data_IF_856207253427
#
_entry.id   IF_856207253427
#
_cell.length_a   1.000
_cell.length_b   1.000
_cell.length_c   1.000
_cell.angle_alpha   90.00
_cell.angle_beta   90.00
_cell.angle_gamma   90.00
#
_symmetry.space_group_name_H-M   'P 1'
#
loop_
_entity.id
_entity.type
_entity.pdbx_description
1 polymer ?
#
# COMPACT_ATOMS: atom_id res chain seq x y z
N UNK A 1 24.64 5.45 25.34
CA UNK A 1 24.64 6.59 23.98
C UNK A 1 26.10 7.24 23.96
N UNK A 2 27.45 6.44 23.21
CA UNK A 2 28.64 7.36 23.93
C UNK A 2 28.70 9.01 23.49
N UNK A 3 27.77 9.31 22.17
CA UNK A 3 27.79 10.34 21.99
C UNK A 3 26.64 11.68 22.88
N UNK A 4 26.59 11.17 24.37
CA UNK A 4 25.28 11.74 24.90
C UNK A 4 26.03 11.79 26.29
N UNK A 5 25.59 13.00 26.76
CA UNK A 5 26.30 12.73 28.13
C UNK A 5 24.86 12.61 29.23
N UNK A 6 24.67 11.52 29.95
CA UNK A 6 23.48 10.93 30.65
C UNK A 6 22.74 11.47 31.62
N UNK A 7 23.75 12.63 32.69
CA UNK A 7 22.98 13.35 33.67
C UNK A 7 22.61 14.68 33.05
N UNK A 8 23.16 14.99 32.06
CA UNK A 8 22.57 16.60 31.65
C UNK A 8 22.18 16.63 30.20
N UNK A 9 21.40 15.65 29.58
CA UNK A 9 20.96 15.26 28.03
C UNK A 9 21.36 15.93 27.05
N UNK A 10 22.98 16.66 27.37
CA UNK A 10 23.95 17.37 26.46
C UNK A 10 24.62 16.63 25.21
N UNK A 11 24.64 16.87 24.48
CA UNK A 11 26.32 15.89 23.50
C UNK A 11 27.66 16.36 24.02
N UNK A 12 28.42 15.06 24.03
CA UNK A 12 29.98 15.35 24.51
C UNK A 12 30.82 15.97 23.51
N UNK A 13 31.81 16.76 24.40
CA UNK A 13 32.69 16.65 23.04
C UNK A 13 33.22 16.44 21.86
N UNK A 14 33.05 17.04 20.69
CA UNK A 14 33.46 16.32 19.28
C UNK A 14 31.99 15.43 18.79
N UNK A 15 30.96 15.41 19.46
CA UNK A 15 29.96 14.94 18.97
C UNK A 15 29.09 15.88 17.75
N UNK A 16 28.80 16.14 16.81
CA UNK A 16 27.90 17.04 16.46
C UNK A 16 26.50 16.24 16.38
N UNK A 17 26.02 14.68 16.01
CA UNK A 17 24.80 14.30 16.74
C UNK A 17 24.89 13.02 17.82
N UNK A 18 23.57 12.76 18.01
CA UNK A 18 23.58 11.59 19.18
C UNK A 18 22.25 10.86 19.11
N UNK A 19 21.81 10.71 17.96
CA UNK A 19 20.53 10.49 17.76
C UNK A 19 20.52 10.66 16.47
N UNK A 20 19.19 9.87 15.45
CA UNK A 20 19.12 10.11 14.34
C UNK A 20 19.57 9.14 12.83
N UNK A 21 18.61 8.41 12.35
CA UNK A 21 18.86 7.29 11.47
C UNK A 21 20.23 8.44 10.60
N UNK A 22 20.97 9.33 10.35
CA UNK A 22 22.22 10.14 9.72
C UNK A 22 22.68 10.46 10.95
N UNK A 23 22.97 9.82 12.08
CA UNK A 23 24.12 10.07 13.08
C UNK A 23 24.74 8.59 13.02
N UNK A 24 26.06 8.44 12.44
CA UNK A 24 27.06 7.32 12.84
C UNK A 24 28.05 8.10 13.13
N UNK A 25 28.63 7.13 14.49
CA UNK A 25 29.59 7.27 15.11
C UNK A 25 29.84 8.88 16.46
N UNK A 26 28.45 9.63 16.23
CA UNK A 26 28.61 10.38 16.80
C UNK A 26 28.68 12.09 15.74
N UNK A 27 29.19 11.63 14.30
CA UNK A 27 28.75 12.53 13.45
C UNK A 27 27.78 12.22 12.97
N UNK A 28 27.44 13.29 11.59
CA UNK A 28 26.43 13.48 10.69
C UNK A 28 27.15 12.29 9.57
N UNK A 29 25.93 11.36 9.24
CA UNK A 29 26.18 10.71 8.19
C UNK A 29 26.80 11.25 6.90
N UNK A 30 27.84 11.06 5.68
CA UNK A 30 28.00 11.81 4.55
C UNK A 30 26.74 12.24 3.59
N UNK A 31 26.56 13.38 3.35
CA UNK A 31 25.69 13.85 2.08
C UNK A 31 25.56 12.54 1.31
N UNK A 32 24.23 12.30 0.70
CA UNK A 32 24.01 10.91 -0.01
C UNK A 32 23.76 9.79 0.63
N UNK A 33 24.15 9.72 2.19
CA UNK A 33 24.06 8.22 2.68
C UNK A 33 22.39 7.90 2.41
N UNK A 34 21.91 6.90 2.20
CA UNK A 34 20.41 6.61 1.85
C UNK A 34 19.93 6.06 3.75
N UNK A 35 19.10 7.15 4.46
CA UNK A 35 18.41 7.07 5.46
C UNK A 35 17.24 6.01 5.69
N UNK A 36 16.61 6.17 4.62
CA UNK A 36 15.38 5.75 4.09
C UNK A 36 15.08 4.76 2.95
N UNK A 37 15.00 3.39 2.46
CA UNK A 37 14.78 2.77 1.86
C UNK A 37 13.50 2.96 0.92
N UNK A 38 13.36 3.08 -0.43
CA UNK A 38 12.61 3.01 -1.67
C UNK A 38 11.57 1.94 -0.99
N UNK A 39 10.33 1.70 -0.95
CA UNK A 39 9.27 0.53 -0.99
C UNK A 39 8.88 0.42 -2.11
N UNK A 40 8.61 1.37 -3.04
CA UNK A 40 8.21 1.23 -4.50
C UNK A 40 8.56 2.20 -5.55
N UNK A 41 8.41 1.96 -6.64
CA UNK A 41 8.47 3.61 -7.78
C UNK A 41 7.86 4.65 -7.24
N UNK A 42 6.95 4.32 -6.32
CA UNK A 42 5.57 5.10 -6.48
C UNK A 42 6.67 5.98 -4.93
N UNK A 43 7.69 5.49 -4.63
CA UNK A 43 8.35 6.10 -3.12
C UNK A 43 9.78 6.15 -3.03
N UNK A 44 9.84 7.29 -3.75
CA UNK A 44 11.57 7.78 -3.48
C UNK A 44 12.19 7.37 -2.27
N UNK A 45 13.48 6.61 -2.25
CA UNK A 45 14.57 7.32 -1.58
C UNK A 45 14.97 8.26 -0.43
N UNK A 46 15.42 8.56 0.23
CA UNK A 46 15.47 9.56 1.21
C UNK A 46 17.22 9.28 1.64
N UNK A 47 17.67 10.57 1.68
CA UNK A 47 19.25 10.44 2.03
C UNK A 47 19.54 11.69 2.45
N UNK A 48 20.37 11.44 3.68
CA UNK A 48 21.18 12.28 4.67
C UNK A 48 21.50 13.77 3.83
N UNK A 49 21.78 14.38 4.57
CA UNK A 49 21.93 15.92 3.71
C UNK A 49 23.59 16.00 4.10
N UNK A 50 24.57 15.62 5.03
CA UNK A 50 25.30 15.77 5.55
C UNK A 50 25.67 16.69 6.52
N UNK A 51 24.74 17.58 6.79
CA UNK A 51 24.28 18.58 8.01
C UNK A 51 23.44 18.31 8.72
N UNK A 52 22.44 17.48 8.74
CA UNK A 52 21.62 17.01 9.94
C UNK A 52 22.04 15.52 10.57
N UNK A 53 21.40 15.04 11.70
CA UNK A 53 21.37 13.74 11.77
C UNK A 53 20.36 13.10 11.81
N UNK A 54 19.19 13.68 11.44
CA UNK A 54 17.86 13.72 11.21
C UNK A 54 17.56 12.75 9.44
N UNK A 55 16.88 11.96 9.30
CA UNK A 55 16.72 11.81 7.68
C UNK A 55 15.68 12.59 7.34
N UNK A 56 15.47 13.42 6.05
CA UNK A 56 14.49 13.86 5.71
C UNK A 56 13.56 13.11 5.59
N UNK A 57 12.26 13.90 5.98
CA UNK A 57 10.67 13.66 6.05
C UNK A 57 10.40 12.57 4.85
N UNK A 58 9.65 11.48 5.15
CA UNK A 58 9.68 10.21 3.60
C UNK A 58 8.35 11.16 2.84
N UNK A 59 9.05 11.28 1.72
CA UNK A 59 7.84 11.98 0.77
C UNK A 59 7.47 10.43 -0.64
N UNK A 60 6.59 11.02 -0.81
CA UNK A 60 6.14 9.80 -1.76
C UNK A 60 5.73 10.51 -3.20
N UNK A 61 5.67 9.91 -4.82
CA UNK A 61 5.45 10.53 -5.69
C UNK A 61 3.75 10.66 -5.91
N UNK A 62 3.43 11.58 -6.45
CA UNK A 62 1.66 11.96 -6.18
C UNK A 62 0.59 10.69 -6.67
N UNK A 63 -0.26 10.97 -5.67
CA UNK A 63 -0.91 10.12 -6.07
C UNK A 63 -2.08 9.96 -7.32
N UNK A 64 -2.18 9.08 -8.27
CA UNK A 64 -1.99 8.76 -9.54
C UNK A 64 -1.45 8.68 -10.39
N UNK A 65 0.22 9.01 -9.90
CA UNK A 65 1.22 8.55 -11.05
C UNK A 65 0.99 7.28 -11.40
N UNK A 66 1.15 6.97 -12.68
CA UNK A 66 1.41 5.38 -13.40
C UNK A 66 2.62 5.25 -12.52
N UNK A 67 2.05 3.60 -12.25
CA UNK A 67 3.32 2.57 -11.91
C UNK A 67 3.11 0.96 -12.39
N UNK A 68 3.65 0.30 -12.30
CA UNK A 68 4.30 -0.89 -13.02
C UNK A 68 3.93 -1.02 -14.52
N UNK A 69 4.91 -0.02 -15.44
CA UNK A 69 3.96 -0.53 -16.53
C UNK A 69 2.84 0.18 -17.09
N UNK A 70 2.33 0.96 -16.19
CA UNK A 70 0.83 1.51 -16.45
C UNK A 70 -0.47 0.56 -16.06
N UNK A 71 0.06 -0.57 -15.45
CA UNK A 71 -1.14 -1.27 -14.59
C UNK A 71 -1.84 -1.08 -13.72
N UNK A 72 -0.94 0.12 -12.44
CA UNK A 72 -1.92 1.19 -11.48
C UNK A 72 -1.36 2.42 -11.52
N UNK A 73 -1.73 2.72 -10.08
CA UNK A 73 -1.21 4.82 -10.15
C UNK A 73 -1.02 4.21 -8.86
N UNK A 74 0.13 5.43 -8.59
CA UNK A 74 0.41 5.72 -7.10
C UNK A 74 -0.51 5.54 -6.46
N UNK A 75 -0.30 5.73 -5.12
CA UNK A 75 -1.18 5.84 -3.99
C UNK A 75 -0.45 5.64 -2.41
N UNK A 76 -0.18 6.77 -1.78
CA UNK A 76 0.42 6.61 -0.54
C UNK A 76 1.60 5.85 -0.63
N UNK A 77 2.87 6.17 -1.51
CA UNK A 77 4.15 5.65 -1.87
C UNK A 77 4.23 3.75 -2.52
N UNK A 78 2.51 3.68 -2.62
CA UNK A 78 2.53 1.92 -3.30
C UNK A 78 1.88 2.30 -4.47
N UNK A 79 2.25 0.99 -5.15
CA UNK A 79 1.45 0.86 -6.57
C UNK A 79 0.19 -0.28 -6.62
N UNK A 80 -1.05 0.06 -5.73
CA UNK A 80 -2.19 -1.12 -5.54
C UNK A 80 -2.84 -1.76 -7.30
N UNK A 81 -2.31 -2.51 -7.26
CA UNK A 81 -2.90 -3.47 -8.37
C UNK A 81 -3.67 -4.83 -8.23
N UNK A 82 -4.79 -5.21 -8.38
CA UNK A 82 -5.35 -6.32 -8.51
C UNK A 82 -4.76 -7.77 -8.67
N UNK A 83 -3.79 -8.09 -9.30
CA UNK A 83 -2.80 -9.13 -9.62
C UNK A 83 -2.06 -9.20 -8.10
N UNK A 84 -1.68 -8.46 -7.16
CA UNK A 84 -0.89 -8.61 -6.13
C UNK A 84 -1.98 -8.37 -4.79
N UNK A 85 -2.83 -7.82 -4.88
CA UNK A 85 -3.62 -8.68 -4.06
C UNK A 85 -4.51 -9.99 -4.14
N UNK A 86 -4.92 -10.18 -5.24
CA UNK A 86 -4.56 -12.22 -5.66
C UNK A 86 -4.03 -12.70 -5.09
N UNK A 87 -2.48 -12.17 -5.67
CA UNK A 87 -1.25 -13.12 -4.59
C UNK A 87 -1.23 -13.04 -3.18
N UNK A 88 -1.11 -11.97 -2.73
CA UNK A 88 -0.73 -11.83 -1.46
C UNK A 88 -1.99 -12.81 -0.24
N UNK A 89 -3.30 -12.74 -1.08
CA UNK A 89 -4.61 -13.52 -0.42
C UNK A 89 -4.55 -14.87 -0.45
N UNK A 90 -4.50 -15.35 -1.45
CA UNK A 90 -4.41 -16.88 -2.25
C UNK A 90 -2.69 -17.57 -2.53
N UNK A 91 -2.02 -16.74 -3.07
CA UNK A 91 -0.69 -17.54 -3.63
C UNK A 91 -0.69 -17.29 -5.04
N UNK A 92 0.32 -18.43 -5.13
CA UNK A 92 0.71 -18.31 -6.45
C UNK A 92 -0.48 -18.68 -7.21
N UNK A 93 -0.85 -18.95 -8.73
CA UNK A 93 -1.32 -19.30 -9.72
C UNK A 93 -3.01 -18.53 -9.62
N UNK A 94 -2.78 -17.50 -8.98
CA UNK A 94 -4.22 -17.00 -8.01
C UNK A 94 -4.22 -15.31 -9.12
N UNK A 95 -5.16 -14.87 -9.95
CA UNK A 95 -4.87 -13.97 -10.93
C UNK A 95 -6.33 -12.92 -10.85
N UNK A 96 -6.19 -11.80 -11.67
CA UNK A 96 -7.58 -11.07 -11.17
C UNK A 96 -8.68 -12.07 -11.87
N UNK A 97 -10.01 -12.12 -11.33
CA UNK A 97 -10.88 -12.35 -12.39
C UNK A 97 -11.19 -11.71 -13.38
N UNK A 98 -12.47 -12.60 -14.16
CA UNK A 98 -13.15 -12.02 -15.23
C UNK A 98 -13.99 -10.39 -14.86
N UNK A 99 -14.44 -9.60 -15.55
CA UNK A 99 -15.12 -8.61 -14.95
C UNK A 99 -16.66 -9.66 -14.37
N UNK A 100 -17.19 -10.20 -15.07
CA UNK A 100 -18.46 -10.83 -15.22
C UNK A 100 -18.36 -11.20 -13.26
N UNK A 101 -17.35 -11.49 -12.66
CA UNK A 101 -17.49 -11.84 -11.29
C UNK A 101 -17.72 -10.96 -10.15
N UNK A 102 -17.37 -9.83 -10.76
CA UNK A 102 -17.43 -8.44 -9.74
C UNK A 102 -18.54 -7.76 -10.06
N UNK A 103 -19.99 -8.18 -10.92
CA UNK A 103 -20.71 -7.90 -11.16
C UNK A 103 -22.27 -8.70 -9.67
N UNK A 104 -21.40 -9.47 -9.10
CA UNK A 104 -21.50 -9.95 -7.77
C UNK A 104 -21.87 -8.80 -6.75
N UNK A 105 -21.03 -7.55 -6.65
CA UNK A 105 -21.14 -6.74 -6.00
C UNK A 105 -22.09 -5.79 -5.93
N UNK A 106 -23.16 -6.13 -7.25
CA UNK A 106 -24.33 -5.06 -7.05
C UNK A 106 -25.13 -5.81 -6.07
N UNK A 107 -25.10 -7.07 -5.52
CA UNK A 107 -26.18 -7.48 -4.92
C UNK A 107 -26.22 -7.15 -3.52
N UNK A 108 -24.96 -6.44 -2.83
CA UNK A 108 -25.62 -5.63 -1.52
C UNK A 108 -25.86 -6.69 -0.25
N UNK A 109 -24.91 -8.08 -0.72
CA UNK A 109 -25.16 -8.83 0.24
C UNK A 109 -23.94 -9.24 1.17
N UNK A 110 -23.82 -10.20 2.00
CA UNK A 110 -22.87 -10.11 3.01
C UNK A 110 -21.71 -10.13 2.88
N UNK A 111 -21.28 -10.64 1.45
CA UNK A 111 -19.80 -10.51 0.66
C UNK A 111 -19.28 -9.38 -0.25
N UNK A 112 -20.73 -9.28 -1.06
CA UNK A 112 -20.57 -7.94 -2.48
C UNK A 112 -20.89 -6.96 -2.13
N UNK A 113 -20.42 -5.96 -2.13
CA UNK A 113 -21.14 -4.62 -1.99
C UNK A 113 -19.98 -3.93 -2.17
N UNK A 114 -20.06 -2.52 -2.13
CA UNK A 114 -18.56 -1.29 -2.76
C UNK A 114 -18.82 -1.02 -0.77
N UNK A 115 -19.53 -0.13 0.05
CA UNK A 115 -19.14 0.46 1.18
C UNK A 115 -20.15 -0.09 2.06
N UNK A 116 -19.11 0.79 3.31
CA UNK A 116 -21.29 0.23 4.34
C UNK A 116 -21.47 1.71 5.18
N UNK A 117 -23.01 1.88 5.33
CA UNK A 117 -23.08 3.18 5.45
C UNK A 117 -24.04 2.80 6.75
N UNK A 118 -23.94 3.10 7.99
CA UNK A 118 -24.34 2.63 9.24
C UNK A 118 -24.37 1.58 9.98
N UNK A 119 -23.40 0.70 9.10
CA UNK A 119 -23.57 -0.86 9.30
C UNK A 119 -24.34 -1.75 8.00
N UNK A 120 -25.02 -0.66 7.23
CA UNK A 120 -25.76 -1.40 6.52
C UNK A 120 -24.68 -1.54 5.15
N UNK A 121 -24.52 -3.09 4.15
CA UNK A 121 -24.05 -3.42 2.82
C UNK A 121 -24.27 -2.59 1.95
N UNK A 122 -23.70 -1.58 1.54
CA UNK A 122 -24.09 -1.08 0.39
C UNK A 122 -23.90 -1.84 -1.15
N UNK A 123 -24.80 -2.00 -1.90
CA UNK A 123 -24.71 -2.56 -3.34
C UNK A 123 -23.55 -1.70 -4.38
N UNK A 124 -22.78 -1.66 -5.01
CA UNK A 124 -21.82 -1.17 -5.57
C UNK A 124 -23.02 -0.51 -7.02
N UNK A 125 -22.94 0.44 -7.46
CA UNK A 125 -23.64 0.85 -9.11
C UNK A 125 -22.51 0.05 -9.88
N UNK A 126 -23.28 -0.06 -11.14
CA UNK A 126 -22.55 -0.25 -12.34
C UNK A 126 -21.23 0.07 -12.34
N UNK A 127 -20.76 0.84 -12.21
CA UNK A 127 -19.47 1.73 -12.65
C UNK A 127 -18.60 1.33 -11.51
N UNK A 128 -18.89 1.02 -10.53
CA UNK A 128 -18.14 0.91 -9.21
C UNK A 128 -17.90 -0.77 -9.40
N UNK A 129 -18.53 -1.34 -9.62
CA UNK A 129 -17.99 -2.59 -9.32
C UNK A 129 -16.90 -3.55 -9.22
N UNK A 130 -15.84 -3.01 -9.86
CA UNK A 130 -14.52 -3.43 -9.77
C UNK A 130 -14.24 -2.44 -8.23
N UNK A 131 -14.36 -1.85 -7.40
CA UNK A 131 -14.12 -1.32 -6.20
C UNK A 131 -14.95 -1.92 -5.26
N UNK A 132 -15.46 -2.73 -5.09
CA UNK A 132 -16.27 -3.94 -4.00
C UNK A 132 -15.01 -4.62 -3.50
N UNK A 133 -15.93 -6.13 -3.21
CA UNK A 133 -14.84 -7.14 -3.05
C UNK A 133 -14.06 -7.48 -4.23
N UNK A 134 -12.78 -7.99 -3.91
CA UNK A 134 -11.88 -8.79 -5.18
C UNK A 134 -12.29 -9.67 -5.56
N UNK A 135 -12.40 -10.35 -6.55
CA UNK A 135 -12.70 -11.40 -7.42
C UNK A 135 -10.97 -12.08 -8.27
N UNK A 136 -10.92 -12.91 -7.43
CA UNK A 136 -9.75 -13.43 -7.91
C UNK A 136 -9.90 -15.48 -8.89
N UNK A 137 -9.65 -15.36 -10.01
CA UNK A 137 -9.09 -16.45 -10.78
C UNK A 137 -8.53 -17.34 -10.14
N UNK A 138 -8.55 -18.60 -9.85
CA UNK A 138 -7.59 -19.18 -9.24
C UNK A 138 -7.21 -20.61 -9.58
N UNK A 139 -5.87 -20.95 -10.23
CA UNK A 139 -6.03 -21.83 -11.23
C UNK A 139 -4.73 -22.43 -10.62
N UNK A 140 -4.75 -22.58 -8.88
CA UNK A 140 -3.40 -24.00 -8.65
C UNK A 140 -4.01 -24.59 -8.58
N UNK A 141 -2.74 -25.77 -8.22
CA UNK A 141 -2.99 -26.95 -8.47
C UNK A 141 -4.24 -28.03 -7.85
N UNK A 142 -4.98 -28.56 -8.48
CA UNK A 142 -6.26 -28.96 -8.09
C UNK A 142 -7.37 -27.96 -7.72
N UNK A 143 -7.26 -26.69 -7.96
CA UNK A 143 -8.22 -25.75 -8.20
C UNK A 143 -8.71 -25.22 -9.23
N UNK A 144 -10.09 -24.81 -9.66
CA UNK A 144 -10.52 -24.01 -10.94
C UNK A 144 -12.18 -23.49 -10.42
N UNK A 145 -11.46 -22.20 -10.03
CA UNK A 145 -12.48 -21.60 -9.23
C UNK A 145 -12.40 -20.01 -9.76
N UNK A 146 -13.28 -19.66 -10.91
CA UNK A 146 -13.06 -18.26 -11.76
C UNK A 146 -13.29 -17.76 -10.88
N UNK A 147 -14.28 -16.98 -9.60
CA UNK A 147 -14.73 -16.04 -8.76
C UNK A 147 -14.55 -16.26 -7.49
N UNK A 148 -13.48 -16.91 -7.28
CA UNK A 148 -12.87 -16.64 -5.60
C UNK A 148 -12.59 -15.65 -5.03
N UNK A 149 -12.92 -15.19 -4.41
CA UNK A 149 -13.02 -14.43 -2.90
C UNK A 149 -12.66 -14.67 -1.82
N UNK A 150 -12.23 -13.77 -1.11
CA UNK A 150 -11.58 -13.59 0.39
C UNK A 150 -12.89 -12.87 1.24
N UNK A 151 -13.19 -13.51 2.31
CA UNK A 151 -14.22 -13.35 3.29
C UNK A 151 -14.36 -13.76 4.93
N UNK A 152 -13.87 -12.44 5.87
CA UNK A 152 -14.00 -13.24 7.40
C UNK A 152 -14.53 -12.49 7.81
N UNK A 153 -15.82 -13.02 8.80
CA UNK A 153 -16.66 -12.15 10.04
C UNK A 153 -15.52 -11.23 10.68
N UNK A 154 -14.35 -11.79 10.95
CA UNK A 154 -13.86 -11.03 12.18
C UNK A 154 -13.18 -9.50 11.17
N UNK A 155 -12.86 -9.50 9.65
CA UNK A 155 -12.68 -8.31 9.11
C UNK A 155 -13.24 -8.46 7.77
N UNK A 156 -14.65 -8.06 7.62
CA UNK A 156 -15.28 -7.97 6.42
C UNK A 156 -14.57 -7.01 5.10
N UNK A 157 -13.54 -6.20 5.46
CA UNK A 157 -12.61 -5.39 5.23
C UNK A 157 -11.67 -6.20 4.01
N UNK A 158 -11.18 -6.87 5.21
CA UNK A 158 -9.87 -8.14 4.49
C UNK A 158 -10.76 -8.77 2.69
N UNK A 159 -9.96 -8.66 1.93
CA UNK A 159 -10.33 -8.94 0.34
C UNK A 159 -11.17 -7.82 -0.34
N UNK A 160 -11.30 -6.74 -0.10
CA UNK A 160 -11.91 -5.61 -0.77
C UNK A 160 -10.74 -5.18 -1.66
N UNK A 161 -11.40 -4.31 -2.57
CA UNK A 161 -10.60 -4.14 -3.96
C UNK A 161 -9.93 -2.57 -2.99
N UNK A 162 -8.40 -2.95 -2.42
CA UNK A 162 -7.70 -1.80 -2.49
C UNK A 162 -8.22 -0.35 -2.37
N UNK A 163 -8.20 1.03 -1.58
CA UNK A 163 -7.96 2.05 -2.42
C UNK A 163 -7.07 2.15 -3.06
N UNK A 164 -7.34 3.56 -4.07
CA UNK A 164 -5.81 3.46 -4.76
C UNK A 164 -6.00 2.55 -6.01
N UNK A 165 -6.50 1.89 -6.02
CA UNK A 165 -6.16 -0.01 -7.44
C UNK A 165 -6.76 0.90 -8.39
N UNK A 166 -6.22 0.75 -9.67
CA UNK A 166 -6.50 0.93 -10.96
C UNK A 166 -8.04 -0.04 -10.92
N UNK A 167 -8.74 0.65 -11.31
CA UNK A 167 -10.15 -0.05 -11.81
C UNK A 167 -10.76 -0.10 -13.12
N UNK A 168 -10.19 0.92 -13.73
CA UNK A 168 -10.20 1.26 -15.67
C UNK A 168 -9.20 1.91 -15.74
N UNK A 169 -9.01 2.20 -17.26
CA UNK A 169 -8.05 2.89 -17.86
C UNK A 169 -8.43 4.64 -17.10
N UNK A 170 -7.29 5.58 -16.43
CA UNK A 170 -7.59 6.48 -15.98
C UNK A 170 -8.24 6.55 -14.76
N UNK A 171 -8.68 5.59 -14.07
CA UNK A 171 -9.91 5.17 -12.83
C UNK A 171 -9.35 4.37 -11.67
N UNK A 172 -9.17 5.01 -10.81
CA UNK A 172 -8.48 4.21 -9.63
C UNK A 172 -9.86 4.21 -7.70
N UNK A 173 -10.07 3.21 -7.29
CA UNK A 173 -11.37 3.43 -6.61
C UNK A 173 -10.35 4.08 -5.20
N UNK A 174 -11.67 5.25 -5.11
CA UNK A 174 -11.56 6.30 -3.96
C UNK A 174 -13.24 6.02 -3.26
N UNK A 175 -13.18 5.42 -2.17
CA UNK A 175 -14.32 5.56 -0.76
C UNK A 175 -14.80 4.29 -2.01
N UNK A 176 -14.34 3.43 -2.13
CA UNK A 176 -15.15 2.56 -2.97
C UNK A 176 -16.07 2.67 -4.68
N UNK A 177 -15.92 3.55 -4.89
CA UNK A 177 -16.12 4.65 -6.13
C UNK A 177 -14.89 4.28 -7.15
#
# INVERSE_FOLDING_TARGET
NPCCDAATCKLKSGSQCGHGDCCEQCKFSKSGTECRASMSECDPAEHCTGQSSECPADVFHKNGQPCLDNYGYCYNGNCPIMYHQCYDLFGADVYEAEDSCFERNQKGNYYGYCRKENGNKIPCAPEDVKCGRLYCKDNSPGQNNPCKMFYSNEDEHKGMVLPGTKCADGKVCSNRQ
#
